data_IF_595621669212
#
_entry.id   IF_595621669212
#
_cell.length_a   1.000
_cell.length_b   1.000
_cell.length_c   1.000
_cell.angle_alpha   90.00
_cell.angle_beta   90.00
_cell.angle_gamma   90.00
#
_symmetry.space_group_name_H-M   'P 1'
#
loop_
_entity.id
_entity.type
_entity.pdbx_description
1 polymer ?
#
# COMPACT_ATOMS: atom_id res chain seq x y z
N UNK A 1 23.70 -40.64 67.13
CA UNK A 1 23.42 -41.07 66.43
C UNK A 1 22.18 -41.02 65.59
N UNK A 2 21.65 -39.69 64.45
CA UNK A 2 21.65 -40.19 63.68
C UNK A 2 19.75 -40.32 63.27
N UNK A 3 19.53 -39.15 62.20
CA UNK A 3 18.33 -39.48 61.29
C UNK A 3 17.11 -39.55 61.81
N UNK A 4 16.09 -37.88 61.54
CA UNK A 4 14.40 -37.79 61.48
C UNK A 4 14.20 -39.01 60.55
N UNK A 5 13.02 -39.04 60.29
CA UNK A 5 12.30 -38.34 59.01
C UNK A 5 11.17 -37.49 59.20
N UNK A 6 10.58 -36.38 58.22
CA UNK A 6 9.76 -35.36 58.25
C UNK A 6 8.50 -36.03 57.75
N UNK A 7 7.72 -35.37 58.17
CA UNK A 7 6.66 -34.97 57.39
C UNK A 7 4.73 -34.37 58.02
N UNK A 8 4.63 -33.36 58.86
CA UNK A 8 3.72 -32.96 59.26
C UNK A 8 3.08 -32.03 58.43
N UNK A 9 1.99 -32.75 57.76
CA UNK A 9 0.82 -31.44 56.87
C UNK A 9 0.30 -30.41 57.90
N UNK A 10 -0.52 -29.46 57.82
CA UNK A 10 -0.97 -28.17 57.56
C UNK A 10 -0.47 -27.07 56.99
N UNK A 11 -0.40 -26.65 56.21
CA UNK A 11 0.04 -25.52 55.35
C UNK A 11 -1.42 -24.02 55.85
N UNK A 12 -0.64 -23.86 56.99
CA UNK A 12 -1.39 -22.21 57.59
C UNK A 12 -1.13 -21.11 56.77
N UNK A 13 -2.74 -21.20 56.06
CA UNK A 13 -2.80 -19.82 55.40
C UNK A 13 -2.21 -18.43 55.91
N UNK A 14 -1.27 -17.74 55.20
CA UNK A 14 -1.22 -16.52 55.44
C UNK A 14 -0.85 -15.76 53.83
N UNK A 15 -2.11 -15.29 53.49
CA UNK A 15 -2.23 -14.49 52.59
C UNK A 15 -1.58 -13.26 52.52
N UNK A 16 -1.16 -12.85 51.48
CA UNK A 16 -0.31 -11.74 52.14
C UNK A 16 -0.63 -10.46 51.39
N UNK A 17 -0.96 -9.54 52.79
CA UNK A 17 -1.98 -8.71 52.46
C UNK A 17 -0.93 -7.84 51.36
N UNK A 18 -1.50 -6.83 50.14
CA UNK A 18 -0.83 -6.42 49.50
C UNK A 18 -0.58 -5.43 49.76
N UNK A 19 0.93 -4.93 49.72
CA UNK A 19 1.22 -3.60 50.39
C UNK A 19 1.11 -2.75 49.25
N UNK A 20 -0.10 -1.39 49.91
CA UNK A 20 -0.74 -0.05 49.74
C UNK A 20 0.29 0.68 48.89
N UNK A 21 1.33 0.24 47.69
CA UNK A 21 2.37 1.60 47.24
C UNK A 21 1.64 3.16 47.29
N UNK A 22 2.02 3.73 48.08
CA UNK A 22 1.56 4.95 48.32
C UNK A 22 1.91 5.90 46.84
N UNK A 23 0.88 6.55 46.79
CA UNK A 23 1.45 7.26 45.48
C UNK A 23 2.16 8.39 45.07
N UNK A 24 3.15 8.38 45.36
CA UNK A 24 4.41 9.19 45.54
C UNK A 24 4.71 9.56 44.01
N UNK A 25 3.92 10.25 42.74
CA UNK A 25 4.43 10.82 42.27
C UNK A 25 3.17 11.08 40.93
N UNK A 26 3.16 12.39 40.80
CA UNK A 26 2.54 13.30 39.88
C UNK A 26 3.20 12.01 38.53
N UNK A 27 2.48 11.34 37.90
CA UNK A 27 2.54 10.53 36.45
C UNK A 27 1.80 11.59 36.20
N UNK A 28 2.42 12.86 35.34
CA UNK A 28 2.12 13.83 34.66
C UNK A 28 1.85 12.75 32.85
N UNK A 29 0.62 12.42 32.69
CA UNK A 29 0.57 12.03 31.23
C UNK A 29 0.71 12.94 30.99
N UNK A 30 1.87 12.14 29.22
CA UNK A 30 1.59 13.59 28.48
C UNK A 30 0.30 13.69 27.90
N UNK A 31 0.11 15.30 27.51
CA UNK A 31 -1.00 15.51 26.92
C UNK A 31 -1.05 14.57 25.84
N UNK A 32 -2.72 14.29 25.27
CA UNK A 32 -2.77 13.45 24.33
C UNK A 32 -2.25 14.15 22.93
N UNK A 33 -1.24 13.39 22.71
CA UNK A 33 -0.75 14.10 20.95
C UNK A 33 -1.67 13.50 20.43
N UNK A 34 -2.22 15.21 19.84
CA UNK A 34 -3.87 15.92 19.15
C UNK A 34 -2.90 14.85 17.66
N UNK A 35 -3.60 13.41 17.54
CA UNK A 35 -2.90 13.27 15.87
C UNK A 35 -3.93 14.56 14.99
N UNK A 36 -2.94 15.51 14.12
CA UNK A 36 -3.15 16.11 13.37
C UNK A 36 -4.59 15.69 12.00
N UNK A 37 -5.64 16.57 12.31
CA UNK A 37 -6.52 16.31 11.80
C UNK A 37 -6.46 15.87 9.77
N UNK A 38 -7.50 15.08 9.42
CA UNK A 38 -6.87 14.72 8.11
C UNK A 38 -6.80 16.08 7.27
N UNK A 39 -7.34 16.36 7.82
CA UNK A 39 -7.15 18.25 6.53
C UNK A 39 -6.09 18.95 6.85
N UNK A 40 -4.84 18.65 7.65
CA UNK A 40 -3.51 19.19 7.94
C UNK A 40 -2.66 18.31 7.25
N UNK A 41 -3.34 17.05 7.01
CA UNK A 41 -2.23 16.67 6.29
C UNK A 41 -1.48 16.96 4.91
N UNK A 42 0.07 17.23 4.22
CA UNK A 42 0.01 17.87 3.43
C UNK A 42 -0.82 17.09 2.20
N UNK A 43 -1.25 18.16 1.05
CA UNK A 43 -1.83 17.57 0.05
C UNK A 43 -0.79 16.29 -0.40
N UNK A 44 -1.13 15.03 -0.30
CA UNK A 44 -0.73 13.85 -0.79
C UNK A 44 -0.22 14.32 -2.10
N UNK A 45 1.36 13.98 -2.30
CA UNK A 45 2.07 14.11 -3.15
C UNK A 45 1.47 14.06 -4.43
N UNK A 46 1.42 15.25 -5.56
CA UNK A 46 0.86 14.83 -6.88
C UNK A 46 1.86 14.27 -7.63
N UNK A 47 1.78 13.36 -8.24
CA UNK A 47 2.97 12.71 -8.88
C UNK A 47 2.93 13.56 -9.92
N UNK A 48 4.67 14.03 -9.71
CA UNK A 48 5.30 14.68 -11.04
C UNK A 48 5.49 13.50 -12.13
N UNK A 49 4.80 13.94 -13.23
CA UNK A 49 5.02 13.29 -14.43
C UNK A 49 6.55 13.34 -14.63
N UNK A 50 6.96 12.59 -15.77
CA UNK A 50 6.81 10.90 -15.82
C UNK A 50 6.85 10.35 -14.29
N UNK A 51 6.11 9.73 -14.12
CA UNK A 51 5.91 7.93 -13.25
C UNK A 51 6.53 7.22 -13.71
N UNK A 52 7.63 7.05 -12.88
CA UNK A 52 8.43 5.89 -13.05
C UNK A 52 8.54 4.82 -11.93
N UNK A 53 8.02 3.89 -12.32
CA UNK A 53 7.67 2.25 -11.95
C UNK A 53 8.76 1.35 -11.85
N UNK A 54 9.03 1.15 -10.96
CA UNK A 54 10.20 0.03 -10.96
C UNK A 54 9.52 -1.30 -10.94
N UNK A 55 10.71 -2.38 -11.86
CA UNK A 55 10.22 -3.56 -11.68
C UNK A 55 11.36 -4.30 -11.35
N UNK A 56 9.98 -4.99 -9.92
CA UNK A 56 10.91 -5.04 -8.98
C UNK A 56 11.05 -7.26 -8.48
N UNK A 57 10.45 -7.34 -9.79
CA UNK A 57 10.50 -9.00 -9.96
C UNK A 57 11.31 -9.53 -11.14
N UNK A 58 10.98 -9.14 -12.44
CA UNK A 58 11.75 -9.18 -13.55
C UNK A 58 11.75 -8.24 -14.58
N UNK A 59 13.04 -7.64 -15.34
CA UNK A 59 13.05 -7.10 -16.40
C UNK A 59 12.43 -7.01 -17.15
N UNK A 60 11.91 -6.37 -17.76
CA UNK A 60 11.30 -6.46 -19.38
C UNK A 60 12.35 -6.23 -20.35
N UNK A 61 11.49 -6.49 -21.44
CA UNK A 61 12.83 -6.56 -22.70
C UNK A 61 11.55 -4.62 -23.21
N UNK A 62 12.60 -3.76 -23.86
CA UNK A 62 12.00 -2.78 -24.46
C UNK A 62 11.88 -2.82 -26.16
N UNK A 63 11.92 -1.79 -26.70
CA UNK A 63 11.70 -2.39 -28.11
C UNK A 63 12.84 -2.39 -29.05
N UNK A 64 14.26 -2.02 -28.46
CA UNK A 64 16.00 -2.41 -28.73
C UNK A 64 15.63 -3.52 -28.37
N UNK A 65 14.96 -4.60 -27.88
CA UNK A 65 15.73 -5.57 -27.08
C UNK A 65 16.47 -5.19 -25.79
N UNK A 66 16.98 -4.20 -25.53
CA UNK A 66 17.36 -3.78 -23.75
C UNK A 66 16.50 -4.48 -22.68
N UNK A 67 16.84 -4.80 -21.77
CA UNK A 67 16.47 -5.26 -20.33
C UNK A 67 16.34 -3.74 -19.78
N UNK A 68 15.35 -3.53 -19.18
CA UNK A 68 14.99 -2.24 -18.36
C UNK A 68 14.77 -2.75 -17.10
N UNK A 69 14.23 -2.08 -15.87
CA UNK A 69 14.60 -2.31 -14.46
C UNK A 69 13.22 -1.23 -14.01
N UNK A 70 12.99 -0.10 -15.11
CA UNK A 70 12.08 0.59 -14.60
C UNK A 70 11.07 0.95 -16.42
N UNK A 71 9.57 1.46 -15.73
CA UNK A 71 8.26 1.88 -16.72
C UNK A 71 8.74 3.61 -16.89
N UNK A 72 9.03 4.25 -17.36
CA UNK A 72 8.62 5.56 -17.13
C UNK A 72 7.48 5.79 -17.75
N UNK A 73 6.20 6.25 -17.68
CA UNK A 73 4.58 6.46 -18.05
C UNK A 73 4.49 8.17 -18.04
N UNK A 74 4.36 8.30 -19.07
CA UNK A 74 3.93 9.84 -19.61
C UNK A 74 2.53 10.17 -18.82
N UNK A 75 1.79 11.45 -18.22
CA UNK A 75 0.64 12.00 -18.50
C UNK A 75 -0.25 11.30 -19.60
N UNK A 76 -1.38 10.81 -19.22
CA UNK A 76 -2.67 10.03 -20.30
C UNK A 76 -3.24 11.71 -20.24
N UNK A 77 -3.27 11.29 -22.16
CA UNK A 77 -4.50 12.38 -22.27
C UNK A 77 -5.68 11.83 -23.02
N UNK A 78 -6.67 12.81 -23.00
CA UNK A 78 -8.29 12.16 -23.70
C UNK A 78 -7.81 11.09 -24.72
N UNK A 79 -7.35 11.34 -25.86
CA UNK A 79 -6.31 10.75 -26.93
C UNK A 79 -6.10 9.50 -26.85
N UNK A 80 -5.48 9.18 -26.03
CA UNK A 80 -5.25 7.54 -25.35
C UNK A 80 -6.82 6.76 -25.01
N UNK A 81 -7.70 7.49 -24.38
CA UNK A 81 -8.94 7.35 -24.04
C UNK A 81 -9.55 6.27 -25.29
N UNK A 82 -9.56 7.56 -26.37
CA UNK A 82 -10.58 7.27 -27.36
C UNK A 82 -9.70 6.21 -28.47
N UNK A 83 -8.12 6.52 -28.10
CA UNK A 83 -7.67 5.38 -29.14
C UNK A 83 -7.33 3.66 -28.50
N UNK A 84 -7.47 3.31 -27.02
CA UNK A 84 -7.61 1.88 -26.32
C UNK A 84 -8.45 2.01 -25.87
N UNK A 85 -9.79 3.11 -25.47
CA UNK A 85 -10.80 2.86 -24.86
C UNK A 85 -10.62 3.35 -22.98
N UNK A 86 -11.32 3.54 -22.48
CA UNK A 86 -11.01 3.75 -20.68
C UNK A 86 -10.93 2.26 -20.26
N UNK A 87 -9.71 2.07 -19.53
CA UNK A 87 -9.17 1.03 -18.60
C UNK A 87 -10.26 0.32 -17.45
N UNK A 88 -10.78 1.88 -17.22
CA UNK A 88 -11.46 1.68 -15.99
C UNK A 88 -12.89 1.30 -15.69
N UNK A 89 -13.56 0.82 -15.09
CA UNK A 89 -15.70 0.88 -15.10
C UNK A 89 -15.02 0.98 -13.59
N UNK A 90 -16.48 1.40 -13.26
CA UNK A 90 -17.11 1.23 -11.79
C UNK A 90 -18.34 0.54 -12.47
N UNK A 91 -18.24 -0.81 -11.35
CA UNK A 91 -19.93 -1.15 -11.21
C UNK A 91 -21.03 -0.50 -10.18
N UNK A 92 -22.08 -1.42 -10.26
CA UNK A 92 -22.98 -0.37 -9.33
C UNK A 92 -23.22 -1.08 -8.00
N UNK A 93 -21.94 -1.76 -7.51
CA UNK A 93 -21.76 -1.33 -6.00
C UNK A 93 -20.46 -0.67 -5.80
N UNK A 94 -20.00 0.20 -6.70
CA UNK A 94 -18.70 0.83 -6.24
C UNK A 94 -17.73 0.40 -6.70
N UNK A 95 -17.24 -0.60 -7.04
CA UNK A 95 -16.08 -1.29 -6.84
C UNK A 95 -15.54 -0.96 -8.47
N UNK A 96 -14.20 -0.40 -8.22
CA UNK A 96 -12.97 -0.48 -9.76
C UNK A 96 -12.74 -1.15 -10.23
N UNK A 97 -13.05 -1.72 -11.16
CA UNK A 97 -12.79 -2.99 -12.26
C UNK A 97 -11.75 -2.24 -12.83
N UNK A 98 -10.65 -2.87 -13.04
CA UNK A 98 -9.52 -3.00 -14.57
C UNK A 98 -9.96 -3.67 -15.41
N UNK A 99 -10.16 -3.30 -16.73
CA UNK A 99 -10.36 -4.28 -17.80
C UNK A 99 -8.56 -4.10 -18.02
N UNK A 100 -8.08 -5.22 -17.66
CA UNK A 100 -6.93 -5.67 -17.92
C UNK A 100 -5.96 -5.65 -19.50
N UNK A 101 -6.80 -6.31 -20.57
CA UNK A 101 -6.51 -5.45 -21.97
C UNK A 101 -6.10 -4.25 -22.21
N UNK A 102 -7.36 -3.53 -21.82
CA UNK A 102 -7.21 -2.02 -22.42
C UNK A 102 -5.92 -0.92 -21.09
N UNK A 103 -5.78 -1.88 -20.31
CA UNK A 103 -4.92 -1.34 -19.48
C UNK A 103 -3.65 -1.48 -19.64
N UNK A 104 -3.21 -2.71 -20.11
CA UNK A 104 -1.89 -3.09 -21.00
C UNK A 104 -1.82 -2.36 -22.01
N UNK A 105 -2.44 -2.45 -23.08
CA UNK A 105 -2.70 -1.10 -24.47
C UNK A 105 -2.28 0.01 -23.85
N UNK A 106 -2.89 0.90 -22.31
CA UNK A 106 -2.37 1.99 -21.92
C UNK A 106 -1.45 2.08 -21.56
N UNK A 107 -0.28 0.79 -21.04
CA UNK A 107 0.90 0.77 -20.36
C UNK A 107 1.46 0.99 -21.42
N UNK A 108 1.33 0.55 -22.38
CA UNK A 108 2.25 0.15 -23.32
C UNK A 108 2.40 1.96 -24.66
N UNK A 109 1.29 2.36 -24.55
CA UNK A 109 0.89 4.04 -25.27
C UNK A 109 1.50 5.20 -24.51
N UNK A 110 1.44 5.32 -23.07
CA UNK A 110 2.27 5.59 -21.80
C UNK A 110 3.75 5.64 -21.96
N UNK A 111 4.13 4.14 -21.72
CA UNK A 111 5.44 4.07 -21.82
C UNK A 111 6.47 4.22 -23.02
N UNK A 112 5.74 3.94 -24.23
CA UNK A 112 6.19 3.67 -25.82
C UNK A 112 6.47 2.61 -25.48
N UNK A 113 6.65 1.53 -24.74
CA UNK A 113 6.95 0.06 -24.66
C UNK A 113 6.09 -0.75 -25.59
N UNK A 114 5.97 -1.75 -26.21
CA UNK A 114 5.46 -2.51 -27.06
C UNK A 114 4.75 -3.31 -26.29
N UNK A 115 3.49 -3.58 -26.62
CA UNK A 115 2.34 -4.48 -25.91
C UNK A 115 2.94 -6.08 -25.51
N UNK A 116 3.60 -6.63 -26.69
CA UNK A 116 4.10 -7.71 -25.95
C UNK A 116 5.39 -8.02 -24.35
N UNK A 117 5.82 -7.24 -24.74
CA UNK A 117 6.64 -6.84 -24.19
C UNK A 117 5.87 -6.23 -22.37
N UNK A 118 4.97 -5.61 -22.66
CA UNK A 118 4.02 -5.39 -21.57
C UNK A 118 3.61 -6.35 -20.80
N UNK A 119 3.28 -7.73 -21.93
CA UNK A 119 2.19 -8.72 -21.39
C UNK A 119 3.92 -9.73 -20.92
N UNK A 120 4.71 -9.80 -20.77
CA UNK A 120 5.63 -10.64 -20.64
C UNK A 120 6.55 -9.96 -18.83
N UNK A 121 5.85 -8.63 -18.44
CA UNK A 121 5.99 -8.75 -17.11
C UNK A 121 5.39 -9.45 -15.68
N UNK A 122 6.24 -9.50 -15.00
CA UNK A 122 5.64 -10.32 -13.97
C UNK A 122 4.40 -9.38 -13.25
N UNK A 123 3.26 -10.28 -12.85
CA UNK A 123 2.16 -9.94 -12.55
C UNK A 123 2.20 -8.70 -11.60
N UNK A 124 3.05 -8.98 -11.12
CA UNK A 124 2.51 -8.46 -9.58
C UNK A 124 3.42 -6.69 -10.08
N UNK A 125 4.34 -6.57 -11.03
CA UNK A 125 4.93 -5.12 -11.68
C UNK A 125 3.91 -4.72 -12.42
N UNK A 126 3.19 -5.17 -13.12
CA UNK A 126 2.24 -5.02 -13.86
C UNK A 126 0.85 -4.23 -12.94
N UNK A 127 0.33 -5.48 -12.00
CA UNK A 127 -0.23 -4.46 -11.17
C UNK A 127 0.00 -3.35 -10.55
N UNK A 128 1.48 -2.96 -10.37
CA UNK A 128 1.95 -2.00 -9.89
C UNK A 128 1.71 -0.45 -10.47
N UNK A 129 1.88 -0.98 -12.18
CA UNK A 129 1.72 0.41 -12.96
C UNK A 129 0.34 0.52 -13.47
N UNK A 130 -0.78 -0.88 -13.18
CA UNK A 130 -2.42 -0.43 -12.87
C UNK A 130 -3.19 0.14 -12.50
N UNK A 131 -2.29 0.14 -10.99
CA UNK A 131 -3.07 0.74 -9.58
C UNK A 131 -2.52 2.14 -9.44
N UNK A 132 -1.41 2.35 -9.87
CA UNK A 132 -0.54 3.81 -9.90
C UNK A 132 -1.33 4.75 -11.32
N UNK A 133 -1.72 4.14 -12.26
CA UNK A 133 -2.76 4.69 -13.44
C UNK A 133 -4.35 4.82 -13.06
N UNK A 134 -4.55 3.71 -12.25
CA UNK A 134 -6.13 3.87 -11.99
C UNK A 134 -6.81 5.09 -11.94
N UNK A 135 -6.23 5.72 -10.85
CA UNK A 135 -7.02 6.64 -10.11
C UNK A 135 -7.13 7.59 -11.40
N UNK A 136 -6.20 8.57 -12.56
CA UNK A 136 -6.61 9.03 -13.46
C UNK A 136 -7.43 8.88 -14.68
N UNK A 137 -8.13 7.57 -14.84
CA UNK A 137 -9.48 7.24 -15.25
C UNK A 137 -10.43 6.97 -14.62
N UNK A 138 -10.56 7.73 -13.10
CA UNK A 138 -11.96 7.74 -12.76
C UNK A 138 -12.55 9.16 -12.81
N UNK A 139 -13.64 9.18 -13.00
CA UNK A 139 -14.03 10.74 -12.60
C UNK A 139 -13.94 11.72 -11.47
N UNK A 140 -13.31 13.02 -11.94
CA UNK A 140 -13.07 13.26 -10.66
C UNK A 140 -14.36 14.02 -9.50
N UNK A 141 -14.49 13.86 -8.26
CA UNK A 141 -15.60 13.84 -7.88
C UNK A 141 -15.88 15.80 -7.72
N UNK A 142 -14.44 16.40 -7.42
CA UNK A 142 -14.89 17.84 -7.38
C UNK A 142 -15.46 18.24 -9.27
N UNK A 143 -15.64 17.33 -9.77
CA UNK A 143 -16.18 18.05 -11.34
C UNK A 143 -17.61 18.46 -11.12
N UNK A 144 -18.58 17.71 -9.91
CA UNK A 144 -19.51 18.11 -10.06
C UNK A 144 -20.44 18.55 -8.65
#
# INVERSE_FOLDING_TARGET
MNVNPKREGFVDEQKPEPEIISPTGKRTMPPPEIEPSPAELPPLDQDEWPIIVKMLYKPIRNNRGEDIKEVSLREPRAGDINRYGNPIRVNQEGDVIIDERKMTFMIAALSGVLPPFIEEMDPRDWNSCAYRLRRFFLPDPAAW
#
